data_IF_410682853609
#
_entry.id   IF_410682853609
#
_cell.length_a   1.000
_cell.length_b   1.000
_cell.length_c   1.000
_cell.angle_alpha   90.00
_cell.angle_beta   90.00
_cell.angle_gamma   90.00
#
_symmetry.space_group_name_H-M   'P 1'
#
loop_
_entity.id
_entity.type
_entity.pdbx_description
1 polymer ?
#
# COMPACT_ATOMS: atom_id res chain seq x y z
N UNK A 1 26.52 -1.11 4.36
CA UNK A 1 25.19 -1.12 5.35
C UNK A 1 23.90 -0.91 4.21
N UNK A 2 23.72 -2.44 3.49
CA UNK A 2 22.55 -2.15 2.58
C UNK A 2 21.18 -1.47 3.28
N UNK A 3 21.26 -0.41 3.38
CA UNK A 3 19.84 0.28 3.98
C UNK A 3 19.07 0.25 2.39
N UNK A 4 17.69 -0.07 2.51
CA UNK A 4 16.39 -0.66 2.26
C UNK A 4 16.79 1.21 1.99
N UNK A 5 15.83 1.96 1.04
CA UNK A 5 15.64 3.37 1.06
C UNK A 5 14.52 3.54 1.93
N UNK A 6 14.32 4.53 3.17
CA UNK A 6 14.13 5.16 3.88
C UNK A 6 12.67 5.14 3.63
N UNK A 7 12.44 5.30 2.27
CA UNK A 7 11.10 6.06 1.54
C UNK A 7 10.54 4.39 0.97
N UNK A 8 10.97 3.51 0.66
CA UNK A 8 10.44 2.02 0.52
C UNK A 8 9.88 2.03 1.73
N UNK A 9 10.30 1.72 3.07
CA UNK A 9 9.74 1.13 4.15
C UNK A 9 8.56 1.77 4.74
N UNK A 10 8.57 3.30 4.87
CA UNK A 10 7.68 4.38 4.85
C UNK A 10 6.62 3.90 3.82
N UNK A 11 6.75 3.71 2.38
CA UNK A 11 5.19 3.55 1.33
C UNK A 11 5.14 2.47 2.04
N UNK A 12 5.49 1.43 1.96
CA UNK A 12 4.85 -0.01 1.92
C UNK A 12 4.40 -0.14 3.68
N UNK A 13 4.52 0.95 4.84
CA UNK A 13 3.91 0.66 6.06
C UNK A 13 2.67 1.44 5.96
N UNK A 14 3.21 2.84 5.44
CA UNK A 14 1.20 3.50 4.92
C UNK A 14 0.54 2.65 4.15
N UNK A 15 1.31 1.95 2.61
CA UNK A 15 0.39 0.85 1.65
C UNK A 15 -0.53 0.07 3.09
N UNK A 16 0.12 -0.75 4.35
CA UNK A 16 -0.53 -1.88 4.68
C UNK A 16 -1.48 -1.27 5.56
N UNK A 17 -0.77 -0.26 6.37
CA UNK A 17 -1.97 1.03 6.64
C UNK A 17 -3.31 1.13 6.42
N UNK A 18 -3.02 1.61 5.03
CA UNK A 18 -3.95 2.02 4.38
C UNK A 18 -4.67 0.85 3.65
N UNK A 19 -4.61 -0.37 3.34
CA UNK A 19 -5.07 -1.82 2.66
C UNK A 19 -5.76 -2.18 4.12
N UNK A 20 -5.82 -2.21 5.36
CA UNK A 20 -6.28 -3.02 6.43
C UNK A 20 -7.51 -2.26 6.56
N UNK A 21 -8.03 -0.62 6.84
CA UNK A 21 -9.30 -0.38 6.87
C UNK A 21 -9.79 -0.94 5.28
N UNK A 22 -9.51 -0.99 4.52
CA UNK A 22 -9.79 -1.42 3.08
C UNK A 22 -10.42 -2.37 2.76
N UNK A 23 -9.75 -3.67 3.52
CA UNK A 23 -10.05 -5.06 3.09
C UNK A 23 -11.03 -5.08 4.13
N UNK A 24 -11.36 -4.31 5.68
CA UNK A 24 -12.45 -4.36 6.65
C UNK A 24 -13.64 -4.10 5.93
N UNK A 25 -13.41 -2.51 5.11
CA UNK A 25 -14.23 -1.77 4.97
C UNK A 25 -15.32 -3.15 3.97
N UNK A 26 -14.47 -3.54 2.78
CA UNK A 26 -14.86 -4.20 1.61
C UNK A 26 -15.33 -5.66 2.16
N UNK A 27 -15.15 -6.03 3.77
CA UNK A 27 -15.64 -7.45 4.36
C UNK A 27 -17.05 -7.02 5.01
N UNK A 28 -17.61 -5.95 4.52
CA UNK A 28 -18.81 -5.55 5.48
C UNK A 28 -18.80 -5.33 7.14
N UNK A 29 -17.57 -4.86 7.45
CA UNK A 29 -17.47 -4.46 8.88
C UNK A 29 -17.07 -3.06 8.71
N UNK A 30 -17.07 -2.14 7.26
CA UNK A 30 -16.33 -1.33 7.53
C UNK A 30 -16.86 -0.20 8.23
N UNK A 31 -18.62 -0.38 8.54
CA UNK A 31 -19.57 0.30 9.43
C UNK A 31 -18.88 0.19 11.04
N UNK A 32 -18.62 -0.73 11.69
CA UNK A 32 -17.82 -1.20 12.93
C UNK A 32 -16.39 -0.39 13.16
N UNK A 33 -15.91 -0.01 12.35
CA UNK A 33 -14.70 0.95 12.36
C UNK A 33 -14.95 2.58 12.03
N UNK A 34 -15.48 2.64 11.06
CA UNK A 34 -15.85 4.12 11.03
C UNK A 34 -16.97 4.20 9.81
N UNK A 35 -18.19 5.54 10.01
CA UNK A 35 -19.51 5.09 9.10
C UNK A 35 -18.94 5.74 7.72
N UNK A 36 -17.45 6.36 7.62
CA UNK A 36 -17.25 6.44 6.35
C UNK A 36 -16.91 5.27 5.25
N UNK A 37 -16.69 4.82 6.15
CA UNK A 37 -15.88 3.16 5.12
C UNK A 37 -17.65 2.33 5.49
N UNK A 38 -18.62 2.70 5.43
CA UNK A 38 -20.02 1.92 5.40
C UNK A 38 -20.04 1.82 4.14
N UNK A 39 -19.37 2.41 2.90
CA UNK A 39 -19.74 2.73 1.82
C UNK A 39 -18.60 1.71 0.99
N UNK A 40 -18.99 0.69 -0.18
CA UNK A 40 -18.10 0.03 -0.49
C UNK A 40 -17.11 0.70 -1.63
N UNK A 41 -17.61 1.69 -1.82
CA UNK A 41 -16.69 2.49 -3.02
C UNK A 41 -15.50 3.12 -2.29
N UNK A 42 -15.77 3.52 -1.35
CA UNK A 42 -14.04 4.24 -0.20
C UNK A 42 -13.46 3.06 0.29
N UNK A 43 -13.88 1.60 0.79
CA UNK A 43 -13.17 0.50 0.81
C UNK A 43 -12.49 -0.38 -0.55
N UNK A 44 -12.83 0.36 -1.68
CA UNK A 44 -12.17 -0.04 -2.79
C UNK A 44 -11.05 1.06 -3.08
N UNK A 45 -11.75 2.65 -2.68
CA UNK A 45 -10.63 3.82 -2.83
C UNK A 45 -9.00 3.44 -2.35
N UNK A 46 -9.60 3.07 -1.01
CA UNK A 46 -8.26 2.95 0.16
C UNK A 46 -7.24 1.38 -0.51
N UNK A 47 -7.94 0.64 -0.96
CA UNK A 47 -7.19 -0.57 -2.04
C UNK A 47 -6.47 0.10 -2.75
N UNK A 48 -6.82 0.76 -3.90
CA UNK A 48 -6.37 1.23 -4.89
C UNK A 48 -5.13 1.79 -4.41
N UNK A 49 -5.77 3.16 -3.41
CA UNK A 49 -4.08 3.88 -2.94
C UNK A 49 -2.96 3.07 -2.15
N UNK A 50 -3.36 1.92 -1.36
CA UNK A 50 -2.16 0.93 -0.64
C UNK A 50 -1.49 0.30 -1.94
N UNK A 51 -2.34 -0.20 -3.19
CA UNK A 51 -1.50 -0.64 -4.04
C UNK A 51 -0.19 0.40 -5.02
N UNK A 52 -1.06 1.54 -5.08
CA UNK A 52 -0.48 2.59 -5.85
C UNK A 52 1.30 2.86 -4.51
N UNK A 53 0.63 3.27 -3.57
CA UNK A 53 1.85 3.11 -2.39
C UNK A 53 3.17 1.96 -2.43
N UNK A 54 2.23 0.75 -2.33
CA UNK A 54 3.03 0.08 -2.49
C UNK A 54 4.11 -0.38 -3.74
N UNK A 55 3.14 -0.12 -4.58
CA UNK A 55 3.89 -0.60 -6.54
C UNK A 55 5.14 0.79 -6.11
N UNK A 56 4.71 2.12 -5.65
CA UNK A 56 5.88 3.18 -5.76
C UNK A 56 7.03 3.32 -4.91
N UNK A 57 6.69 2.81 -3.77
CA UNK A 57 7.78 1.94 -2.70
C UNK A 57 8.54 0.97 -3.16
N UNK A 58 8.12 -0.07 -4.46
CA UNK A 58 8.72 -1.04 -4.71
C UNK A 58 9.64 -0.85 -6.17
N UNK A 59 9.21 0.33 -6.57
CA UNK A 59 9.44 0.56 -7.88
C UNK A 59 11.24 1.23 -7.96
N UNK A 60 11.68 1.81 -7.12
CA UNK A 60 13.22 1.64 -6.92
C UNK A 60 13.97 0.68 -6.99
N UNK A 61 13.30 -0.54 -6.31
CA UNK A 61 13.63 -2.00 -5.82
C UNK A 61 14.03 -2.10 -7.42
N UNK A 62 12.69 -2.41 -7.92
CA UNK A 62 13.09 -3.29 -9.29
C UNK A 62 14.07 -3.02 -9.87
N UNK A 63 14.31 -1.32 -10.15
CA UNK A 63 15.38 -0.67 -11.16
C UNK A 63 16.55 -0.63 -10.68
N UNK A 64 16.84 -1.00 -9.44
CA UNK A 64 17.88 -0.89 -8.76
C UNK A 64 18.24 -3.05 -8.94
N UNK A 65 17.28 -3.50 -9.39
CA UNK A 65 17.33 -4.78 -9.81
C UNK A 65 17.61 -5.20 -10.55
N UNK A 66 17.77 -4.45 -11.95
CA UNK A 66 17.19 -4.32 -13.12
C UNK A 66 18.94 -4.50 -13.02
N UNK A 67 18.97 -3.00 -13.09
CA UNK A 67 21.08 -2.47 -13.50
C UNK A 67 21.61 -3.32 -13.54
N UNK A 68 21.60 -4.21 -11.70
CA UNK A 68 22.52 -4.70 -11.22
C UNK A 68 22.15 -6.44 -12.12
N UNK A 69 21.60 -6.86 -13.28
CA UNK A 69 21.70 -7.69 -13.90
C UNK A 69 22.03 -7.47 -15.54
N UNK A 70 21.97 -5.97 -15.77
CA UNK A 70 22.85 -5.59 -17.00
C UNK A 70 24.21 -5.63 -17.11
N UNK A 71 25.20 -5.96 -15.36
CA UNK A 71 26.47 -6.11 -15.47
C UNK A 71 26.64 -7.37 -15.33
#
# INVERSE_FOLDING_TARGET
MRRHPASFVILCALGVLTALPGLVSLAGFGATLHPILADPMAGLALLVSALALIGSGLFPYFIARLMRREE
#
